data_IF_864197354605
#
_entry.id   IF_864197354605
#
_cell.length_a   1.000
_cell.length_b   1.000
_cell.length_c   1.000
_cell.angle_alpha   90.00
_cell.angle_beta   90.00
_cell.angle_gamma   90.00
#
_symmetry.space_group_name_H-M   'P 1'
#
loop_
_entity.id
_entity.type
_entity.pdbx_description
1 polymer ?
#
# COMPACT_ATOMS: atom_id res chain seq x y z
N UNK A 1 -15.75 0.78 6.15
CA UNK A 1 -17.12 -0.32 7.10
C UNK A 1 -17.83 0.65 7.33
N UNK A 2 -18.11 1.33 7.57
CA UNK A 2 -19.60 1.92 7.35
C UNK A 2 -20.56 1.99 6.12
N UNK A 3 -19.65 2.02 5.39
CA UNK A 3 -20.14 2.07 3.53
C UNK A 3 -20.43 0.74 3.07
N UNK A 4 -19.97 -0.81 3.57
CA UNK A 4 -19.69 -1.55 3.14
C UNK A 4 -21.26 -2.09 4.05
N UNK A 5 -21.35 -1.97 5.22
CA UNK A 5 -22.73 -2.21 5.80
C UNK A 5 -23.98 -1.10 5.38
N UNK A 6 -24.02 -0.55 5.58
CA UNK A 6 -24.86 0.51 4.77
C UNK A 6 -25.20 -0.32 3.35
N UNK A 7 -24.21 -0.50 2.42
CA UNK A 7 -24.57 -1.46 1.15
C UNK A 7 -25.70 -2.45 1.15
N UNK A 8 -24.99 -3.38 2.64
CA UNK A 8 -25.78 -4.72 2.89
C UNK A 8 -27.01 -4.64 2.96
N UNK A 9 -27.24 -3.33 3.94
CA UNK A 9 -28.90 -2.94 4.48
C UNK A 9 -29.34 -2.03 3.10
N UNK A 10 -29.18 -1.23 2.73
CA UNK A 10 -29.75 -0.31 1.76
C UNK A 10 -29.25 -0.75 0.14
N UNK A 11 -29.96 -1.22 -0.29
CA UNK A 11 -29.48 -1.68 -1.90
C UNK A 11 -29.22 -0.19 -2.86
N UNK A 12 -29.92 0.70 -2.34
CA UNK A 12 -29.36 1.69 -3.23
C UNK A 12 -28.49 2.98 -2.46
N UNK A 13 -27.75 2.32 -1.33
CA UNK A 13 -26.56 3.70 -0.73
C UNK A 13 -25.66 3.32 -1.73
N UNK A 14 -24.94 4.18 -2.50
CA UNK A 14 -23.96 4.49 -2.96
C UNK A 14 -23.01 5.63 -2.20
N UNK A 15 -21.88 4.59 -2.10
CA UNK A 15 -20.30 5.45 -0.82
C UNK A 15 -20.35 6.68 -1.50
N UNK A 16 -19.93 7.54 -1.00
CA UNK A 16 -19.18 9.20 -1.36
C UNK A 16 -18.50 9.07 -2.08
N UNK A 17 -17.64 7.78 -1.82
CA UNK A 17 -16.10 7.72 -2.88
C UNK A 17 -16.82 6.95 -4.68
N UNK A 18 -17.73 7.41 -4.88
CA UNK A 18 -18.29 6.82 -6.16
C UNK A 18 -18.77 8.01 -6.63
N UNK A 19 -17.90 8.05 -7.85
CA UNK A 19 -17.60 9.61 -9.19
C UNK A 19 -18.12 9.41 -10.39
N UNK A 20 -17.53 8.12 -10.84
CA UNK A 20 -18.24 7.60 -11.81
C UNK A 20 -18.19 6.30 -12.22
N UNK A 21 -18.14 5.47 -13.45
CA UNK A 21 -18.19 4.21 -13.46
C UNK A 21 -16.12 3.58 -13.69
N UNK A 22 -15.73 4.31 -13.78
CA UNK A 22 -14.39 4.38 -13.54
C UNK A 22 -13.55 4.29 -12.09
N UNK A 23 -13.84 5.43 -11.64
CA UNK A 23 -14.00 5.61 -9.87
C UNK A 23 -14.90 5.04 -9.23
N UNK A 24 -15.41 3.59 -8.92
CA UNK A 24 -16.52 3.59 -7.92
C UNK A 24 -15.61 2.54 -6.61
N UNK A 25 -16.01 2.92 -5.31
CA UNK A 25 -15.75 1.95 -4.70
C UNK A 25 -17.04 0.97 -4.65
N UNK A 26 -18.07 1.10 -4.95
CA UNK A 26 -19.33 0.59 -5.02
C UNK A 26 -18.88 -1.00 -5.38
N UNK A 27 -18.30 -0.91 -7.04
CA UNK A 27 -18.11 -2.04 -7.27
C UNK A 27 -17.33 -2.60 -6.94
N UNK A 28 -15.89 -2.11 -5.80
CA UNK A 28 -14.84 -2.90 -5.79
C UNK A 28 -15.07 -3.43 -4.84
N UNK A 29 -16.34 -2.64 -3.63
CA UNK A 29 -16.57 -3.10 -2.72
C UNK A 29 -17.59 -4.53 -2.85
N UNK A 30 -18.03 -4.52 -3.36
CA UNK A 30 -19.15 -5.31 -4.02
C UNK A 30 -18.15 -6.67 -4.74
N UNK A 31 -17.08 -6.58 -5.04
CA UNK A 31 -16.24 -7.50 -5.83
C UNK A 31 -16.27 -8.69 -4.81
N UNK A 32 -15.65 -10.08 -5.03
CA UNK A 32 -15.50 -11.12 -4.41
C UNK A 32 -13.88 -10.75 -3.79
N UNK A 33 -12.83 -10.03 -4.69
CA UNK A 33 -11.71 -9.82 -4.23
C UNK A 33 -11.70 -8.38 -3.01
N UNK A 34 -12.99 -8.01 -2.71
CA UNK A 34 -12.59 -7.36 -1.43
C UNK A 34 -12.87 -7.93 -0.21
N UNK A 35 -12.95 -9.08 0.37
CA UNK A 35 -12.73 -10.13 0.68
C UNK A 35 -11.97 -11.41 1.24
N UNK A 36 -10.64 -11.03 0.08
CA UNK A 36 -10.03 -12.34 -0.02
C UNK A 36 -9.80 -13.41 1.22
N UNK A 37 -9.67 -12.71 1.78
CA UNK A 37 -9.75 -14.27 3.29
C UNK A 37 -10.66 -14.34 3.85
N UNK A 38 -12.03 -14.13 3.53
CA UNK A 38 -13.76 -14.36 4.71
C UNK A 38 -13.51 -13.11 5.06
N UNK A 39 -12.76 -11.89 5.16
CA UNK A 39 -13.26 -10.73 5.90
C UNK A 39 -12.71 -9.82 4.81
N UNK A 40 -13.17 -8.39 5.29
CA UNK A 40 -12.78 -7.47 4.45
C UNK A 40 -11.31 -6.86 4.93
N UNK A 41 -10.67 -7.02 3.47
CA UNK A 41 -9.19 -6.43 3.08
C UNK A 41 -9.01 -4.84 3.98
N UNK A 42 -9.91 -4.01 4.36
CA UNK A 42 -9.73 -2.72 4.49
C UNK A 42 -8.97 -3.36 6.65
N UNK A 43 -9.40 -4.47 7.08
CA UNK A 43 -8.92 -4.83 8.02
C UNK A 43 -7.58 -4.72 8.39
N UNK A 44 -7.08 -5.31 7.19
CA UNK A 44 -6.01 -5.32 7.26
C UNK A 44 -4.62 -4.58 7.23
N UNK A 45 -5.50 -3.46 6.84
CA UNK A 45 -4.76 -1.95 6.41
C UNK A 45 -4.90 -1.17 7.84
N UNK A 46 -6.17 -1.63 9.16
CA UNK A 46 -6.56 -0.96 9.82
C UNK A 46 -5.33 -1.41 11.32
N UNK A 47 -4.72 -2.96 10.74
CA UNK A 47 -3.78 -3.48 11.82
C UNK A 47 -2.29 -2.56 11.54
N UNK A 48 -1.89 -2.93 10.42
CA UNK A 48 -0.81 -2.89 9.32
C UNK A 48 -0.46 -1.42 9.44
N UNK A 49 -1.39 -0.47 9.18
CA UNK A 49 -0.33 0.81 9.11
C UNK A 49 -0.44 1.62 10.21
N UNK A 50 -0.94 1.55 11.32
CA UNK A 50 -0.45 1.62 13.11
C UNK A 50 0.74 1.32 13.99
N UNK A 51 0.93 -0.16 13.18
CA UNK A 51 2.10 -0.59 13.84
C UNK A 51 3.14 0.35 12.80
N UNK A 52 2.94 0.33 11.81
CA UNK A 52 3.92 0.94 11.02
C UNK A 52 4.30 2.53 11.49
N UNK A 53 3.20 2.87 11.71
CA UNK A 53 3.62 4.45 12.36
C UNK A 53 4.10 4.59 13.95
N UNK A 54 3.70 3.39 14.59
CA UNK A 54 4.20 3.58 15.55
C UNK A 54 5.54 3.10 15.60
N UNK A 55 6.28 2.38 14.15
CA UNK A 55 7.65 2.09 14.19
C UNK A 55 8.40 3.38 14.09
N UNK A 56 7.82 4.60 12.93
CA UNK A 56 8.37 5.44 12.69
C UNK A 56 8.26 6.74 13.18
N UNK A 57 7.26 6.29 14.47
CA UNK A 57 7.28 7.13 15.71
C UNK A 57 8.98 7.22 16.68
N UNK A 58 8.72 5.82 16.96
CA UNK A 58 9.98 5.01 17.52
C UNK A 58 11.52 5.83 17.26
N UNK A 59 11.25 5.69 15.54
CA UNK A 59 12.62 6.00 14.81
C UNK A 59 12.77 7.09 14.93
N UNK A 60 11.88 8.62 15.09
CA UNK A 60 11.92 9.66 14.89
C UNK A 60 12.15 10.37 16.94
N UNK A 61 12.07 9.92 17.40
CA UNK A 61 12.24 9.78 19.47
C UNK A 61 13.91 9.03 19.62
N UNK A 62 14.43 8.83 18.38
CA UNK A 62 15.66 8.18 18.62
C UNK A 62 15.96 6.94 19.09
N UNK A 63 14.59 6.03 19.14
CA UNK A 63 14.35 4.86 20.10
C UNK A 63 15.29 3.99 19.37
N UNK A 64 15.80 3.42 19.78
CA UNK A 64 17.29 1.85 19.11
C UNK A 64 16.21 0.86 19.18
N UNK A 65 15.73 0.01 18.22
CA UNK A 65 14.74 -1.18 18.11
C UNK A 65 15.34 -2.19 17.73
N UNK A 66 14.68 -3.30 18.23
CA UNK A 66 16.00 -4.43 17.71
C UNK A 66 15.91 -5.09 16.17
N UNK A 67 17.25 -5.46 15.66
CA UNK A 67 17.21 -5.90 14.24
C UNK A 67 15.39 -6.49 13.70
N UNK A 68 15.27 -7.43 14.30
CA UNK A 68 14.25 -8.63 14.38
C UNK A 68 12.59 -7.82 13.63
N UNK A 69 12.74 -7.04 14.44
CA UNK A 69 11.24 -5.87 14.32
C UNK A 69 11.04 -5.47 13.07
N UNK A 70 12.66 -5.03 12.52
CA UNK A 70 12.72 -4.31 11.24
C UNK A 70 12.19 -5.43 9.89
N UNK A 71 13.15 -6.55 10.29
CA UNK A 71 12.78 -7.83 9.29
C UNK A 71 11.13 -7.97 9.26
N UNK A 72 10.47 -8.22 10.33
CA UNK A 72 9.29 -8.59 10.78
C UNK A 72 8.26 -7.28 9.95
N UNK A 73 8.77 -6.49 10.23
CA UNK A 73 8.07 -5.15 9.39
C UNK A 73 8.55 -5.42 7.67
N UNK A 74 9.74 -5.33 7.24
CA UNK A 74 10.21 -5.93 5.99
C UNK A 74 9.27 -7.17 4.87
N UNK A 75 8.85 -8.32 5.89
CA UNK A 75 8.49 -9.51 5.39
C UNK A 75 6.52 -9.32 5.17
N UNK A 76 6.57 -8.33 6.30
CA UNK A 76 4.92 -7.63 6.18
C UNK A 76 4.73 -6.85 5.35
N UNK A 77 5.51 -5.91 4.89
CA UNK A 77 5.23 -4.94 3.91
C UNK A 77 5.42 -5.63 2.70
N UNK A 78 6.41 -6.39 2.36
CA UNK A 78 6.33 -7.57 1.44
C UNK A 78 5.60 -7.92 1.08
N UNK A 79 4.94 -8.66 1.63
CA UNK A 79 3.88 -9.65 1.74
C UNK A 79 2.15 -8.87 0.99
N UNK A 80 2.44 -7.36 1.80
CA UNK A 80 1.65 -6.30 1.29
C UNK A 80 1.82 -5.70 -0.05
N UNK A 81 2.69 -5.55 -0.65
CA UNK A 81 3.04 -4.85 -1.70
C UNK A 81 2.44 -5.80 -2.81
N UNK A 82 2.89 -7.45 -2.51
CA UNK A 82 2.54 -8.71 -3.15
C UNK A 82 0.92 -8.09 -3.49
N UNK A 83 0.08 -8.13 -2.41
CA UNK A 83 -0.96 -8.27 -2.16
C UNK A 83 -1.91 -7.28 -2.62
N UNK A 84 -1.25 -6.12 -2.48
CA UNK A 84 -1.95 -4.71 -3.40
C UNK A 84 -1.65 -4.14 -4.74
N UNK A 85 -0.88 -5.18 -5.45
CA UNK A 85 -0.52 -5.23 -7.16
C UNK A 85 -1.16 -6.06 -7.59
N UNK A 86 -1.71 -7.62 -6.29
CA UNK A 86 -2.56 -8.27 -7.04
C UNK A 86 -4.32 -7.77 -6.98
N UNK A 87 -4.25 -7.10 -5.82
CA UNK A 87 -5.26 -6.11 -6.01
C UNK A 87 -5.68 -5.09 -7.29
N UNK A 88 -4.91 -4.30 -7.36
CA UNK A 88 -4.55 -3.52 -8.08
C UNK A 88 -5.25 -3.94 -9.54
N UNK A 89 -4.21 -4.93 -9.72
CA UNK A 89 -4.30 -5.81 -11.05
C UNK A 89 -5.94 -6.57 -11.35
N UNK A 90 -6.34 -7.16 -9.83
CA UNK A 90 -7.53 -7.32 -10.24
C UNK A 90 -8.77 -6.00 -10.46
N UNK A 91 -8.60 -5.21 -10.13
CA UNK A 91 -9.27 -3.60 -10.02
C UNK A 91 -9.21 -3.22 -11.87
N UNK A 92 -8.19 -3.56 -12.20
CA UNK A 92 -7.56 -2.81 -13.60
C UNK A 92 -8.35 -3.46 -14.11
N UNK A 93 -8.25 -4.89 -14.31
CA UNK A 93 -8.60 -6.25 -15.57
C UNK A 93 -9.95 -6.58 -15.10
N UNK A 94 -10.61 -7.94 -14.38
CA UNK A 94 -11.57 -8.22 -13.63
C UNK A 94 -12.76 -6.95 -13.64
N UNK A 95 -12.24 -6.30 -12.54
CA UNK A 95 -13.52 -5.15 -11.85
C UNK A 95 -13.77 -3.97 -13.17
N UNK A 96 -12.51 -3.45 -13.43
CA UNK A 96 -12.95 -2.17 -14.46
C UNK A 96 -12.84 -1.07 -13.52
N UNK A 97 -12.87 -1.15 -12.40
CA UNK A 97 -13.36 -0.07 -11.48
C UNK A 97 -11.87 0.07 -10.46
N UNK A 98 -11.66 1.80 -10.00
CA UNK A 98 -11.00 2.05 -8.89
C UNK A 98 -11.33 2.56 -7.98
N UNK A 99 -11.13 2.11 -6.65
CA UNK A 99 -10.96 2.98 -5.14
C UNK A 99 -10.21 3.89 -5.17
N UNK A 100 -10.79 5.18 -4.82
CA UNK A 100 -9.43 5.72 -4.14
C UNK A 100 -8.82 5.96 -2.82
N UNK A 101 -9.47 5.00 -2.03
CA UNK A 101 -8.77 4.45 -1.03
C UNK A 101 -7.55 3.19 -1.26
N UNK A 102 -8.36 2.66 -2.24
CA UNK A 102 -7.08 1.57 -2.70
C UNK A 102 -6.12 2.28 -3.36
N UNK A 103 -6.71 2.72 -3.88
CA UNK A 103 -5.62 4.04 -4.47
C UNK A 103 -4.18 4.31 -3.50
N UNK A 104 -4.84 4.98 -2.64
CA UNK A 104 -4.19 5.75 -1.55
C UNK A 104 -3.26 4.56 -0.68
N UNK A 105 -3.77 3.30 -0.22
CA UNK A 105 -3.36 2.12 0.13
C UNK A 105 -2.09 1.32 -0.91
N UNK A 106 -2.01 1.86 -2.10
CA UNK A 106 -1.41 1.16 -3.32
C UNK A 106 0.07 2.11 -2.87
N UNK A 107 -0.35 4.02 -2.90
CA UNK A 107 0.60 5.04 -3.23
C UNK A 107 1.61 4.71 -1.55
N UNK A 108 0.99 4.10 -0.61
CA UNK A 108 1.63 4.33 0.53
C UNK A 108 2.21 3.30 0.39
N UNK A 109 1.66 1.54 0.34
CA UNK A 109 2.69 0.62 0.53
C UNK A 109 4.19 -0.04 0.06
N UNK A 110 3.76 1.26 -0.80
CA UNK A 110 5.19 0.79 -1.87
C UNK A 110 6.47 1.48 -0.95
N UNK A 111 6.07 2.84 -1.14
CA UNK A 111 7.25 3.43 -0.42
C UNK A 111 8.03 3.39 1.07
N UNK A 112 7.01 2.84 2.23
CA UNK A 112 6.79 2.16 3.09
C UNK A 112 7.97 0.58 3.36
N UNK A 113 7.41 -0.27 2.12
CA UNK A 113 8.83 -0.96 1.57
C UNK A 113 9.66 -1.02 1.62
N UNK A 114 10.21 0.13 0.36
CA UNK A 114 11.07 1.00 0.18
C UNK A 114 12.36 1.09 0.88
N UNK A 115 11.56 2.02 2.05
CA UNK A 115 12.34 2.65 2.93
C UNK A 115 12.92 1.78 3.79
N UNK A 116 11.57 1.14 4.31
CA UNK A 116 12.50 -0.51 5.17
C UNK A 116 13.27 -0.84 4.88
N UNK A 117 13.73 -1.46 3.62
CA UNK A 117 14.37 -2.08 2.60
C UNK A 117 15.71 -1.45 3.16
N UNK A 118 15.98 -0.10 2.83
CA UNK A 118 16.96 1.05 2.94
C UNK A 118 17.28 1.59 4.38
N UNK A 119 16.53 1.64 5.25
CA UNK A 119 16.88 1.73 6.51
C UNK A 119 17.59 0.38 7.08
N UNK A 120 17.44 -0.98 7.17
CA UNK A 120 17.94 -1.99 7.12
C UNK A 120 19.21 -1.92 6.54
N UNK A 121 19.36 -1.83 5.33
CA UNK A 121 20.61 -2.44 4.70
C UNK A 121 21.43 -0.40 5.11
N UNK A 122 20.90 0.72 5.43
CA UNK A 122 21.94 1.57 6.11
C UNK A 122 22.51 1.24 7.38
N UNK A 123 21.74 0.40 7.86
CA UNK A 123 22.43 -0.07 9.56
C UNK A 123 22.87 -1.41 9.67
N UNK A 124 22.76 -1.89 8.48
CA UNK A 124 24.04 -2.65 8.94
C UNK A 124 25.13 -2.42 7.66
N UNK A 125 25.21 -1.48 7.47
CA UNK A 125 26.54 -1.23 6.57
C UNK A 125 27.18 -0.08 7.49
N UNK A 126 26.75 0.60 8.45
CA UNK A 126 27.13 1.54 9.25
C UNK A 126 27.65 0.64 10.53
N UNK A 127 27.09 -0.66 11.34
CA UNK A 127 28.09 -1.44 11.77
C UNK A 127 29.37 -2.42 11.14
N UNK A 128 29.34 -2.35 9.58
CA UNK A 128 30.59 -3.01 9.00
C UNK A 128 31.05 -1.56 9.33
N UNK A 129 31.22 -0.62 9.31
CA UNK A 129 32.02 0.67 9.55
C UNK A 129 32.29 1.07 8.10
N UNK A 130 31.18 0.69 7.09
CA UNK A 130 31.41 1.34 6.11
C UNK A 130 30.62 2.82 6.02
N UNK A 131 31.26 3.56 4.83
CA UNK A 131 30.56 4.78 4.68
C UNK A 131 28.90 4.55 3.94
N UNK A 132 28.32 5.20 4.14
CA UNK A 132 27.13 5.53 3.53
C UNK A 132 26.93 5.93 2.24
N UNK A 133 26.83 5.56 1.53
CA UNK A 133 26.95 6.82 -0.19
C UNK A 133 25.58 7.40 -0.06
N UNK A 134 25.96 8.58 -1.08
CA UNK A 134 24.70 9.17 -1.21
C UNK A 134 23.97 8.26 -2.11
N UNK A 135 24.12 8.15 -2.80
CA UNK A 135 23.31 6.98 -4.14
C UNK A 135 22.76 6.25 -3.51
N UNK A 136 22.97 5.44 -2.38
CA UNK A 136 21.38 4.60 -1.26
C UNK A 136 20.38 5.75 -1.05
N UNK A 137 20.90 7.15 -0.88
CA UNK A 137 19.85 7.98 -0.53
C UNK A 137 18.86 8.26 -2.17
N UNK A 138 19.18 8.51 -3.09
CA UNK A 138 18.61 8.69 -4.32
C UNK A 138 18.06 7.90 -4.64
N UNK A 139 18.60 6.20 -5.25
CA UNK A 139 17.97 5.15 -5.70
C UNK A 139 16.94 5.24 -5.37
N UNK A 140 16.20 4.74 -3.96
CA UNK A 140 14.87 4.60 -3.44
C UNK A 140 14.25 5.49 -4.08
N UNK A 141 14.52 7.09 -4.24
CA UNK A 141 13.32 7.75 -4.53
C UNK A 141 13.20 7.24 -6.11
N UNK A 142 14.13 6.86 -6.89
CA UNK A 142 14.21 6.70 -8.43
C UNK A 142 12.88 5.66 -8.41
N UNK A 143 13.53 4.72 -7.90
CA UNK A 143 12.55 3.57 -7.67
C UNK A 143 11.18 3.92 -7.72
N UNK A 144 10.77 4.77 -6.34
CA UNK A 144 9.26 5.03 -6.11
C UNK A 144 8.42 5.75 -7.54
N UNK A 145 9.89 7.01 -7.78
CA UNK A 145 9.04 7.43 -9.02
C UNK A 145 9.10 7.14 -9.81
N UNK A 146 9.43 5.99 -10.47
CA UNK A 146 9.54 4.65 -11.72
C UNK A 146 8.07 4.17 -11.49
N UNK A 147 8.31 3.41 -10.10
CA UNK A 147 7.03 2.88 -10.08
C UNK A 147 5.46 3.84 -10.59
N UNK A 148 6.15 5.30 -9.89
CA UNK A 148 4.79 5.94 -9.79
C UNK A 148 3.73 5.96 -11.51
N UNK A 149 5.33 6.51 -11.91
CA UNK A 149 5.05 6.48 -13.15
C UNK A 149 4.91 5.36 -14.17
N UNK A 150 5.14 4.51 -13.92
CA UNK A 150 4.57 3.51 -14.67
C UNK A 150 3.53 2.76 -14.14
N UNK A 151 3.12 3.07 -13.10
CA UNK A 151 1.83 2.50 -13.05
C UNK A 151 0.48 3.28 -13.02
N UNK A 152 0.98 4.64 -13.30
CA UNK A 152 0.20 5.89 -13.78
C UNK A 152 -0.39 5.61 -14.91
N UNK A 153 0.79 4.97 -15.68
CA UNK A 153 0.62 4.80 -16.85
C UNK A 153 -0.21 4.07 -17.51
N UNK A 154 0.34 3.08 -17.00
CA UNK A 154 -0.96 1.64 -16.93
C UNK A 154 -2.43 1.67 -16.59
N UNK A 155 -2.92 2.58 -15.44
CA UNK A 155 -3.89 3.00 -15.63
C UNK A 155 -4.51 3.82 -16.78
N UNK A 156 -4.07 5.27 -17.13
CA UNK A 156 -4.27 5.80 -18.18
C UNK A 156 -4.40 4.88 -19.23
N UNK A 157 -3.67 3.93 -19.68
CA UNK A 157 -3.78 3.15 -21.00
C UNK A 157 -5.25 2.19 -21.11
N UNK A 158 -5.22 1.76 -20.04
CA UNK A 158 -6.75 0.81 -19.63
C UNK A 158 -8.23 1.57 -19.35
N UNK A 159 -7.85 2.55 -19.10
CA UNK A 159 -9.13 3.81 -18.44
C UNK A 159 -9.03 4.75 -19.72
N UNK A 160 -8.09 5.42 -20.19
CA UNK A 160 -8.24 6.39 -20.96
C UNK A 160 -8.54 6.27 -22.58
N UNK A 161 -8.40 4.61 -22.93
CA UNK A 161 -8.77 4.43 -24.24
C UNK A 161 -9.12 3.01 -24.49
#
# INVERSE_FOLDING_TARGET
MHDKLQMALDPNFEPACTFNEVISCTDVMASDQAATFGFANPFIGMIGFPVMMTLAVMLIVGAKLPRWMWYCALVGLGLGVVFVHWLAYSAIYSIGALCPYCMAVWAATLPMFVMTLVHIQREKRREAGEDVPHSVLGMPLVVVIAWFLAFTALILDQFAF
#
